data_IF_796590592341
#
_entry.id   IF_796590592341
#
_cell.length_a   1.000
_cell.length_b   1.000
_cell.length_c   1.000
_cell.angle_alpha   90.00
_cell.angle_beta   90.00
_cell.angle_gamma   90.00
#
_symmetry.space_group_name_H-M   'P 1'
#
loop_
_entity.id
_entity.type
_entity.pdbx_description
1 polymer ?
#
# COMPACT_ATOMS: atom_id res chain seq x y z
N UNK A 1 4.16 -46.55 -25.74
CA UNK A 1 3.02 -47.40 -26.44
C UNK A 1 2.07 -47.24 -25.69
N UNK A 2 1.47 -46.39 -26.47
CA UNK A 2 0.30 -46.49 -27.89
C UNK A 2 -0.53 -47.70 -27.36
N UNK A 3 -1.95 -47.94 -26.93
CA UNK A 3 -3.01 -48.51 -27.34
C UNK A 3 -4.00 -48.05 -27.46
N UNK A 4 -4.83 -48.26 -28.88
CA UNK A 4 -6.42 -47.27 -29.08
C UNK A 4 -7.32 -48.20 -29.05
N UNK A 5 -8.37 -47.85 -28.45
CA UNK A 5 -9.76 -48.77 -29.08
C UNK A 5 -10.82 -48.29 -28.26
N UNK A 6 -11.86 -46.91 -28.74
CA UNK A 6 -12.57 -47.35 -29.81
C UNK A 6 -13.99 -48.01 -29.45
N UNK A 7 -14.99 -47.21 -29.27
CA UNK A 7 -16.43 -48.14 -29.43
C UNK A 7 -17.38 -46.64 -29.49
N UNK A 8 -17.74 -46.28 -30.71
CA UNK A 8 -19.20 -46.57 -30.92
C UNK A 8 -20.43 -46.33 -30.27
N UNK A 9 -21.08 -44.99 -30.36
CA UNK A 9 -21.52 -44.25 -30.84
C UNK A 9 -23.26 -45.31 -30.67
N UNK A 10 -24.10 -44.63 -29.54
CA UNK A 10 -25.79 -44.75 -30.07
C UNK A 10 -26.05 -43.43 -30.13
N UNK A 11 -26.69 -42.75 -30.48
CA UNK A 11 -27.75 -42.02 -30.84
C UNK A 11 -29.33 -41.91 -30.39
N UNK A 12 -29.85 -41.18 -29.23
CA UNK A 12 -31.11 -40.94 -29.26
C UNK A 12 -31.68 -39.57 -29.79
N UNK A 13 -32.18 -39.33 -30.37
CA UNK A 13 -32.66 -38.14 -30.69
C UNK A 13 -34.03 -37.85 -30.21
N UNK A 14 -34.57 -36.60 -29.35
CA UNK A 14 -35.77 -36.86 -28.90
C UNK A 14 -36.22 -34.83 -28.77
N UNK A 15 -36.24 -34.58 -29.96
CA UNK A 15 -37.27 -33.13 -29.85
C UNK A 15 -38.05 -33.18 -29.56
N UNK A 16 -38.89 -32.06 -28.57
CA UNK A 16 -40.34 -31.55 -27.92
C UNK A 16 -40.07 -30.66 -28.30
N UNK A 17 -40.84 -30.18 -29.43
CA UNK A 17 -41.34 -28.39 -28.94
C UNK A 17 -42.87 -28.34 -28.63
N UNK A 18 -43.04 -27.60 -27.63
CA UNK A 18 -44.06 -27.36 -27.48
C UNK A 18 -44.06 -25.34 -27.16
N UNK A 19 -44.85 -25.09 -27.63
CA UNK A 19 -44.90 -23.56 -28.00
C UNK A 19 -45.75 -22.67 -26.79
N UNK A 20 -44.89 -22.29 -26.02
CA UNK A 20 -46.10 -21.05 -25.00
C UNK A 20 -46.38 -19.84 -25.09
N UNK A 21 -46.84 -19.15 -26.37
CA UNK A 21 -47.15 -17.60 -25.87
C UNK A 21 -47.99 -17.40 -24.81
N UNK A 22 -47.73 -15.95 -24.26
CA UNK A 22 -48.42 -14.81 -23.10
C UNK A 22 -47.61 -14.05 -22.47
N UNK A 23 -47.53 -13.11 -23.54
CA UNK A 23 -47.12 -11.34 -22.99
C UNK A 23 -48.39 -10.15 -23.38
N UNK A 24 -48.98 -9.88 -22.69
CA UNK A 24 -50.16 -8.88 -22.87
C UNK A 24 -49.44 -7.83 -22.14
N UNK A 25 -50.02 -6.49 -23.19
CA UNK A 25 -49.47 -5.63 -23.35
C UNK A 25 -50.40 -4.07 -22.57
N UNK A 26 -49.20 -3.26 -21.89
CA UNK A 26 -49.99 -2.09 -20.94
C UNK A 26 -49.32 -1.04 -21.19
N UNK A 27 -49.95 0.11 -20.79
CA UNK A 27 -50.32 1.43 -21.92
C UNK A 27 -49.19 2.67 -21.64
N UNK A 28 -49.22 3.59 -22.57
CA UNK A 28 -48.58 4.95 -22.36
C UNK A 28 -49.00 6.05 -22.13
N UNK A 29 -48.38 6.44 -20.99
CA UNK A 29 -48.84 8.00 -20.79
C UNK A 29 -47.81 8.68 -20.32
N UNK A 30 -47.48 10.07 -20.93
CA UNK A 30 -46.86 10.77 -21.70
C UNK A 30 -45.79 12.48 -20.35
N UNK A 31 -44.97 12.86 -21.13
CA UNK A 31 -44.15 14.18 -20.17
C UNK A 31 -43.28 14.44 -19.39
N UNK A 32 -42.39 15.17 -19.63
CA UNK A 32 -41.31 15.65 -20.59
C UNK A 32 -40.34 16.12 -20.06
N UNK A 33 -39.20 16.80 -20.59
CA UNK A 33 -37.76 16.64 -21.08
C UNK A 33 -36.59 17.21 -19.39
N UNK A 34 -35.40 16.20 -19.76
CA UNK A 34 -33.95 16.54 -19.19
C UNK A 34 -33.77 17.72 -18.29
N UNK A 35 -32.83 17.25 -17.27
CA UNK A 35 -31.85 17.83 -16.66
C UNK A 35 -30.84 17.29 -15.90
N UNK A 36 -29.92 18.00 -16.53
CA UNK A 36 -28.09 18.24 -16.62
C UNK A 36 -28.01 18.42 -15.44
N UNK A 37 -26.66 17.86 -14.63
CA UNK A 37 -25.90 18.54 -13.66
C UNK A 37 -26.45 17.14 -12.24
N UNK A 38 -25.98 15.96 -12.33
CA UNK A 38 -25.27 15.43 -11.96
C UNK A 38 -24.16 15.53 -11.38
N UNK A 39 -23.49 15.88 -10.37
CA UNK A 39 -22.19 15.55 -9.67
C UNK A 39 -22.25 14.07 -9.00
N UNK A 40 -21.71 13.50 -10.05
CA UNK A 40 -21.30 11.98 -9.45
C UNK A 40 -20.22 12.02 -8.30
N UNK A 41 -20.32 12.57 -7.68
CA UNK A 41 -19.43 11.91 -6.48
C UNK A 41 -19.23 10.93 -6.35
N UNK A 42 -18.62 9.76 -7.13
CA UNK A 42 -17.46 8.40 -7.08
C UNK A 42 -17.73 8.06 -5.21
N UNK A 43 -18.68 7.51 -4.65
CA UNK A 43 -18.79 6.93 -3.56
C UNK A 43 -16.84 5.74 -3.79
N UNK A 44 -16.43 6.17 -2.72
CA UNK A 44 -15.19 5.57 -2.44
C UNK A 44 -14.29 4.81 -2.90
N UNK A 45 -13.33 5.20 -3.14
CA UNK A 45 -12.37 4.32 -3.64
C UNK A 45 -11.58 3.83 -2.23
N UNK A 46 -11.87 2.65 -1.56
CA UNK A 46 -11.54 1.47 -0.70
C UNK A 46 -9.97 1.60 -1.21
N UNK A 47 -9.42 3.01 -0.43
CA UNK A 47 -7.94 2.52 -0.24
C UNK A 47 -7.48 1.15 0.78
N UNK A 48 -6.70 0.49 -0.03
CA UNK A 48 -6.62 -0.84 1.19
C UNK A 48 -5.88 -0.11 2.24
N UNK A 49 -6.04 -0.79 3.50
CA UNK A 49 -5.32 -0.25 4.63
C UNK A 49 -4.15 0.52 4.44
N UNK A 50 -3.71 -0.22 3.93
CA UNK A 50 -2.04 0.47 3.36
C UNK A 50 -1.77 1.37 2.91
N UNK A 51 -2.65 2.12 1.45
CA UNK A 51 -2.56 3.33 0.91
C UNK A 51 -3.54 4.17 1.89
N UNK A 52 -3.06 5.35 1.77
CA UNK A 52 -3.09 6.09 2.68
C UNK A 52 -3.00 8.01 2.10
N UNK A 53 -3.67 8.58 2.57
CA UNK A 53 -4.56 9.64 1.89
C UNK A 53 -4.36 11.19 2.61
N UNK A 54 -4.41 10.38 4.11
CA UNK A 54 -5.48 11.60 5.20
C UNK A 54 -4.38 11.09 6.69
N UNK A 55 -4.32 12.17 7.52
CA UNK A 55 -3.49 12.04 8.37
C UNK A 55 -3.52 11.08 9.29
N UNK A 56 -5.07 10.50 9.69
CA UNK A 56 -5.81 9.54 10.48
C UNK A 56 -5.76 8.27 10.05
N UNK A 57 -5.53 7.84 8.90
CA UNK A 57 -5.33 6.69 8.02
C UNK A 57 -3.84 6.50 8.07
N UNK A 58 -2.94 7.35 7.89
CA UNK A 58 -1.28 7.05 8.88
C UNK A 58 -1.25 6.73 9.79
N UNK A 59 -2.06 7.72 10.91
CA UNK A 59 -1.39 7.19 12.35
C UNK A 59 -2.14 5.94 12.13
N UNK A 60 -3.08 5.57 11.56
CA UNK A 60 -3.55 4.37 12.20
C UNK A 60 -2.43 3.29 11.41
N UNK A 61 -2.18 3.22 10.34
CA UNK A 61 -1.52 2.83 9.15
C UNK A 61 0.29 2.19 10.16
N UNK A 62 0.89 3.30 11.20
CA UNK A 62 2.12 3.46 11.74
C UNK A 62 1.76 2.83 13.15
N UNK A 63 0.86 2.40 13.47
CA UNK A 63 0.13 1.83 14.74
C UNK A 63 1.36 0.49 14.92
N UNK A 64 1.02 -0.62 15.96
CA UNK A 64 1.41 -1.35 16.14
C UNK A 64 0.21 -2.58 15.87
N UNK A 65 -1.03 -2.39 15.69
CA UNK A 65 -1.82 -2.75 15.06
C UNK A 65 -2.12 -2.71 13.54
N UNK A 66 -1.59 -1.71 12.90
CA UNK A 66 -1.62 -1.08 11.33
C UNK A 66 -0.96 -2.32 10.57
N UNK A 67 -0.20 -2.31 9.71
CA UNK A 67 0.10 -2.76 8.36
C UNK A 67 1.43 -2.91 8.17
N UNK A 68 1.98 -3.66 7.19
CA UNK A 68 3.48 -3.89 6.86
C UNK A 68 3.94 -3.15 6.65
N UNK A 69 3.57 -2.47 5.59
CA UNK A 69 3.64 -1.29 4.83
C UNK A 69 2.65 -0.58 4.23
N UNK A 70 3.06 0.71 4.41
CA UNK A 70 2.58 2.66 4.55
C UNK A 70 2.82 2.52 2.87
N UNK A 71 1.91 3.44 2.22
CA UNK A 71 2.27 3.62 0.95
C UNK A 71 1.11 5.04 0.87
N UNK A 72 1.77 6.25 1.20
CA UNK A 72 1.32 7.59 0.60
C UNK A 72 0.86 7.62 -1.21
N UNK A 73 -0.40 8.23 -1.26
CA UNK A 73 -1.10 8.53 -2.30
C UNK A 73 -0.88 10.26 -2.60
N UNK A 74 -0.25 10.60 -1.86
CA UNK A 74 -0.15 12.31 -1.81
C UNK A 74 0.94 12.63 -0.97
N UNK A 75 1.20 14.19 -0.93
CA UNK A 75 1.79 14.54 0.41
C UNK A 75 1.09 14.61 1.37
N UNK A 76 1.90 14.72 2.60
CA UNK A 76 1.03 14.91 3.96
C UNK A 76 1.47 15.59 5.09
N UNK A 77 0.88 16.56 5.66
CA UNK A 77 1.30 17.02 6.52
C UNK A 77 0.85 16.87 7.86
N UNK A 78 1.44 16.26 8.84
CA UNK A 78 1.13 16.13 10.27
C UNK A 78 1.55 16.35 11.49
N UNK A 79 0.98 17.48 11.97
CA UNK A 79 1.60 18.70 13.62
C UNK A 79 1.41 17.78 14.51
N UNK A 80 2.21 16.80 14.27
CA UNK A 80 2.06 15.82 15.45
C UNK A 80 3.00 14.99 15.39
N UNK A 81 3.68 14.62 16.72
CA UNK A 81 5.08 13.59 16.84
C UNK A 81 3.76 12.37 16.42
N UNK A 82 4.90 11.27 15.91
CA UNK A 82 4.69 10.04 15.40
C UNK A 82 5.62 8.99 16.01
N UNK A 83 4.89 7.47 16.15
CA UNK A 83 5.96 6.63 16.24
C UNK A 83 5.31 5.68 15.36
N UNK A 84 6.03 4.64 15.00
CA UNK A 84 6.11 3.78 13.96
C UNK A 84 6.35 2.62 14.84
N UNK A 85 5.31 1.77 15.61
CA UNK A 85 5.38 0.54 16.39
C UNK A 85 5.37 -0.61 15.51
N UNK A 86 5.90 -1.85 16.09
CA UNK A 86 4.99 -3.13 16.03
C UNK A 86 5.97 -3.69 15.47
N UNK A 87 6.21 -5.25 14.88
CA UNK A 87 6.85 -5.95 14.35
C UNK A 87 5.78 -6.69 13.46
N UNK A 88 5.86 -6.84 12.42
CA UNK A 88 5.23 -7.54 10.99
C UNK A 88 6.21 -8.05 9.93
N UNK A 89 5.62 -9.30 9.33
CA UNK A 89 6.32 -9.62 8.43
C UNK A 89 5.54 -9.23 6.91
N UNK A 90 6.51 -9.75 5.99
CA UNK A 90 5.88 -9.05 4.80
C UNK A 90 5.23 -10.60 3.84
N UNK A 91 5.05 -11.12 4.47
CA UNK A 91 4.44 -12.58 4.13
C UNK A 91 5.15 -13.47 3.31
N UNK A 92 6.42 -13.19 3.52
CA UNK A 92 7.53 -13.92 2.32
C UNK A 92 8.59 -14.91 3.44
N UNK A 93 8.90 -15.75 2.90
CA UNK A 93 10.41 -16.38 3.66
C UNK A 93 11.50 -16.47 3.34
N UNK A 94 12.27 -16.71 4.54
CA UNK A 94 14.15 -16.58 3.87
C UNK A 94 14.53 -17.64 3.19
N UNK A 95 15.39 -17.93 3.09
CA UNK A 95 15.87 -19.50 2.45
C UNK A 95 15.88 -20.92 3.25
N UNK A 96 15.79 -20.56 4.43
CA UNK A 96 15.83 -21.18 5.85
C UNK A 96 14.16 -21.59 5.71
N UNK A 97 12.95 -20.94 5.55
CA UNK A 97 11.93 -20.90 6.10
C UNK A 97 11.40 -20.27 7.20
N UNK A 98 12.20 -18.84 7.37
CA UNK A 98 11.22 -18.34 8.59
C UNK A 98 10.84 -16.75 7.95
N UNK A 99 9.36 -16.30 8.49
CA UNK A 99 9.01 -15.23 7.96
C UNK A 99 10.22 -14.03 8.19
N UNK A 100 10.10 -13.49 7.21
CA UNK A 100 11.24 -12.08 6.80
C UNK A 100 10.19 -10.89 7.57
N UNK A 101 11.08 -10.47 8.87
CA UNK A 101 10.44 -9.20 9.35
C UNK A 101 10.84 -7.91 8.15
N UNK A 102 9.81 -7.50 8.08
CA UNK A 102 9.91 -6.04 7.15
C UNK A 102 8.63 -4.70 7.79
N UNK A 103 9.03 -3.71 7.87
CA UNK A 103 8.62 -2.14 7.99
C UNK A 103 8.39 -1.29 7.09
N UNK A 104 7.63 -1.16 6.17
CA UNK A 104 7.72 -0.15 5.43
C UNK A 104 7.05 1.06 4.90
N UNK A 105 7.57 2.05 5.01
CA UNK A 105 6.75 3.40 4.39
C UNK A 105 7.34 3.68 3.33
N UNK A 106 6.61 4.03 2.53
CA UNK A 106 6.66 4.19 0.92
C UNK A 106 6.14 5.66 0.57
N UNK A 107 6.83 6.47 0.30
CA UNK A 107 6.71 7.61 0.00
C UNK A 107 6.51 8.22 -1.98
N UNK A 108 6.01 6.97 -2.42
CA UNK A 108 5.88 7.10 -3.66
C UNK A 108 4.70 6.03 -4.40
N UNK A 109 4.26 6.02 -6.02
CA UNK A 109 3.98 5.46 -6.50
C UNK A 109 4.55 4.52 -7.55
N UNK A 110 4.13 3.94 -7.85
CA UNK A 110 4.99 2.85 -8.88
C UNK A 110 4.01 2.19 -10.13
N UNK A 111 4.34 1.88 -11.25
CA UNK A 111 3.62 1.09 -12.36
C UNK A 111 3.91 -0.04 -12.05
N UNK A 112 3.32 -0.91 -12.99
CA UNK A 112 3.01 -2.13 -13.51
C UNK A 112 5.01 -3.09 -13.52
N UNK A 113 5.61 -2.31 -14.13
CA UNK A 113 6.35 -2.16 -14.67
C UNK A 113 7.88 -2.10 -13.10
N UNK A 114 7.24 -1.53 -12.23
CA UNK A 114 7.85 -0.93 -11.20
C UNK A 114 9.09 0.44 -11.67
N UNK A 115 8.58 1.18 -12.47
CA UNK A 115 8.84 2.58 -12.26
C UNK A 115 8.39 2.90 -11.61
N UNK A 116 8.99 4.00 -10.72
CA UNK A 116 8.51 5.54 -10.03
C UNK A 116 8.09 6.32 -10.74
N UNK A 117 6.56 6.52 -10.31
CA UNK A 117 5.57 7.54 -11.11
C UNK A 117 5.19 8.44 -10.65
N UNK A 118 5.45 8.44 -9.40
CA UNK A 118 4.88 9.78 -8.43
C UNK A 118 6.31 9.77 -7.49
N UNK A 119 6.62 10.86 -6.08
CA UNK A 119 7.45 10.82 -4.80
C UNK A 119 6.52 12.11 -4.18
N UNK A 120 6.24 11.70 -2.81
CA UNK A 120 5.73 12.15 -1.82
C UNK A 120 6.44 12.72 -0.68
N UNK A 121 5.80 14.09 -0.20
CA UNK A 121 6.54 14.06 0.99
C UNK A 121 5.50 14.03 2.44
N UNK A 122 6.05 13.55 3.14
CA UNK A 122 5.45 13.24 4.63
C UNK A 122 6.21 14.24 5.52
N UNK A 123 5.20 15.43 5.54
CA UNK A 123 6.43 16.10 6.55
C UNK A 123 5.55 16.42 8.35
N UNK A 124 6.21 15.86 9.56
CA UNK A 124 5.77 15.28 10.47
C UNK A 124 7.16 16.02 11.71
N UNK A 125 6.78 16.90 12.59
CA UNK A 125 7.83 17.59 13.49
C UNK A 125 9.08 16.35 14.14
N UNK A 126 8.48 14.89 13.99
CA UNK A 126 9.41 14.36 14.65
C UNK A 126 8.51 12.69 14.54
N UNK A 127 8.98 11.44 14.31
CA UNK A 127 8.78 9.91 13.82
C UNK A 127 10.05 9.78 14.93
N UNK A 128 9.13 9.01 15.38
CA UNK A 128 10.08 7.49 16.24
C UNK A 128 10.16 6.42 16.09
N UNK A 129 10.85 5.70 15.28
CA UNK A 129 10.83 4.26 14.41
C UNK A 129 11.05 3.33 15.83
N UNK A 130 10.32 2.32 15.92
CA UNK A 130 10.60 1.76 17.33
C UNK A 130 10.56 -0.23 16.27
N UNK A 131 9.92 -0.39 15.12
CA UNK A 131 9.85 -1.25 14.53
C UNK A 131 11.49 -1.69 13.52
N UNK A 132 11.53 -3.01 14.02
CA UNK A 132 12.94 -3.34 13.61
C UNK A 132 12.49 -3.28 12.10
N UNK A 133 13.84 -3.66 11.31
CA UNK A 133 14.27 -3.63 9.80
C UNK A 133 13.01 -2.41 9.26
N UNK A 134 12.81 -1.57 9.40
CA UNK A 134 11.83 -0.28 9.00
C UNK A 134 12.36 -0.06 8.22
N UNK A 135 12.41 0.60 6.94
CA UNK A 135 12.31 1.84 6.05
C UNK A 135 11.80 2.58 5.36
N UNK A 136 12.30 3.53 5.19
CA UNK A 136 11.29 4.81 4.25
C UNK A 136 12.08 4.94 3.06
N UNK A 137 11.26 4.91 2.17
CA UNK A 137 11.73 4.84 0.76
C UNK A 137 10.97 5.46 -0.24
N UNK A 138 11.79 6.55 -0.86
CA UNK A 138 11.56 7.30 -1.92
C UNK A 138 11.03 8.44 -1.30
N UNK A 139 11.15 9.80 -1.84
CA UNK A 139 10.02 10.58 -1.87
C UNK A 139 11.14 11.62 -0.95
N UNK A 140 10.51 12.47 0.42
CA UNK A 140 10.77 13.13 0.87
C UNK A 140 10.47 13.03 2.43
N UNK A 141 11.22 13.12 3.60
CA UNK A 141 10.57 13.28 5.03
C UNK A 141 11.08 14.28 5.12
N UNK A 142 10.34 15.21 5.88
CA UNK A 142 10.25 16.51 6.55
C UNK A 142 10.09 16.04 7.99
N UNK A 143 11.47 16.58 9.34
CA UNK A 143 10.78 15.96 10.05
C UNK A 143 12.99 15.33 10.77
N UNK A 144 12.29 15.17 12.17
CA UNK A 144 13.43 14.74 12.67
C UNK A 144 12.66 13.09 13.39
N UNK A 145 13.77 12.23 12.82
CA UNK A 145 14.30 10.73 12.79
C UNK A 145 15.07 10.59 14.52
N UNK A 146 13.46 9.47 15.31
CA UNK A 146 14.30 8.97 16.57
C UNK A 146 14.33 7.37 16.28
N UNK A 147 15.56 7.02 16.12
CA UNK A 147 15.57 5.68 16.14
C UNK A 147 16.27 4.79 16.57
N UNK A 148 15.25 4.51 17.36
CA UNK A 148 15.58 3.10 18.26
C UNK A 148 15.20 1.34 18.17
N UNK A 149 15.31 1.25 16.73
CA UNK A 149 15.17 -0.61 16.53
C UNK A 149 16.18 -0.46 15.45
N UNK A 150 16.96 -1.18 15.21
CA UNK A 150 17.99 -2.54 14.34
C UNK A 150 17.47 -1.85 12.99
N UNK A 151 18.72 -2.23 12.20
CA UNK A 151 18.27 -2.35 10.82
C UNK A 151 17.11 -1.31 9.88
N UNK A 152 17.15 0.27 10.27
CA UNK A 152 16.42 1.33 10.08
C UNK A 152 17.28 1.46 8.66
N UNK A 153 16.23 2.02 7.38
CA UNK A 153 16.89 1.86 6.36
C UNK A 153 16.30 2.88 5.11
N UNK A 154 16.66 3.89 5.00
CA UNK A 154 16.67 4.97 3.77
C UNK A 154 17.10 4.37 2.49
N UNK A 155 16.17 4.39 1.69
CA UNK A 155 15.71 4.14 0.36
C UNK A 155 15.65 5.22 -0.75
N UNK A 156 16.40 5.80 -1.41
CA UNK A 156 16.50 6.65 -2.37
C UNK A 156 15.21 7.96 -1.65
N UNK A 157 15.83 8.15 -0.59
CA UNK A 157 15.14 9.05 0.63
C UNK A 157 15.64 10.34 0.98
N UNK A 158 14.99 11.34 0.77
CA UNK A 158 15.47 12.73 1.26
C UNK A 158 15.24 12.44 2.27
N UNK A 159 16.16 12.94 3.44
CA UNK A 159 15.73 13.47 4.92
C UNK A 159 15.28 14.95 5.18
N UNK A 160 14.90 16.24 5.28
CA UNK A 160 15.12 17.21 5.85
C UNK A 160 14.51 17.02 7.06
N UNK A 161 16.01 17.18 7.95
CA UNK A 161 15.95 16.74 9.33
C UNK A 161 16.93 16.63 9.66
N UNK A 162 17.05 16.04 11.17
CA UNK A 162 17.69 15.47 11.65
C UNK A 162 17.59 13.81 11.65
N UNK A 163 18.55 13.18 12.38
CA UNK A 163 18.13 11.61 12.43
C UNK A 163 18.96 11.12 13.83
N UNK A 164 18.43 10.92 14.67
CA UNK A 164 18.76 10.71 16.44
C UNK A 164 18.85 9.10 16.25
N UNK A 165 19.89 8.31 16.68
CA UNK A 165 19.93 7.03 17.31
C UNK A 165 20.18 6.86 18.54
N UNK A 166 19.18 5.52 18.95
CA UNK A 166 19.43 5.40 20.81
C UNK A 166 20.84 4.77 21.27
N UNK A 167 21.62 3.97 20.45
CA UNK A 167 23.15 3.77 20.66
C UNK A 167 23.88 3.42 19.44
N UNK A 168 24.93 3.36 19.55
CA UNK A 168 25.93 3.02 18.20
C UNK A 168 25.42 1.70 17.56
N UNK A 169 25.18 0.75 18.17
CA UNK A 169 24.76 -0.28 17.86
C UNK A 169 23.82 0.21 17.10
N UNK A 170 22.70 0.63 17.05
CA UNK A 170 21.51 0.64 15.86
C UNK A 170 22.11 1.90 15.16
N UNK A 171 23.11 2.27 15.53
CA UNK A 171 23.34 3.59 14.54
C UNK A 171 24.54 2.60 13.32
N UNK A 172 25.39 1.47 14.13
CA UNK A 172 25.63 0.77 13.22
C UNK A 172 24.96 -0.26 12.28
N UNK A 173 23.56 -0.25 12.61
CA UNK A 173 22.82 -0.85 11.95
C UNK A 173 22.10 -0.29 10.97
N UNK A 174 22.43 0.99 10.79
CA UNK A 174 20.92 1.44 10.19
C UNK A 174 21.72 1.57 8.65
N UNK A 175 21.24 1.89 7.20
CA UNK A 175 21.73 1.62 6.13
C UNK A 175 21.24 2.89 5.52
N UNK A 176 21.67 3.68 4.06
CA UNK A 176 21.16 4.11 3.30
C UNK A 176 21.62 4.04 2.17
N UNK A 177 21.27 4.14 0.95
CA UNK A 177 21.62 4.04 -0.24
C UNK A 177 22.66 5.62 -1.15
N UNK A 178 22.86 5.25 -2.00
CA UNK A 178 23.52 6.47 -2.41
C UNK A 178 22.79 7.20 -3.26
N UNK A 179 21.38 7.33 -3.21
CA UNK A 179 20.40 8.15 -3.82
C UNK A 179 19.86 8.57 -2.56
N UNK A 180 19.60 8.16 -1.32
CA UNK A 180 19.40 8.82 -0.44
C UNK A 180 20.33 9.79 0.11
N UNK A 181 19.53 10.73 1.50
CA UNK A 181 20.10 12.30 1.57
C UNK A 181 20.14 12.66 3.11
N UNK A 182 20.49 12.79 3.84
CA UNK A 182 20.24 13.84 5.61
C UNK A 182 20.62 14.99 5.32
N UNK A 183 19.80 16.09 5.42
CA UNK A 183 20.20 17.41 5.28
C UNK A 183 20.79 17.72 6.66
N UNK A 184 20.12 17.86 7.72
CA UNK A 184 20.55 18.04 9.10
C UNK A 184 21.87 16.91 10.00
N UNK A 185 21.91 16.62 11.11
CA UNK A 185 23.04 16.22 11.55
C UNK A 185 22.78 14.13 11.88
N UNK A 186 23.04 13.57 12.13
CA UNK A 186 23.23 12.40 12.18
C UNK A 186 24.07 11.92 13.67
N UNK A 187 23.46 11.73 14.74
CA UNK A 187 24.13 11.46 15.80
C UNK A 187 23.72 10.36 17.06
N UNK A 188 24.19 9.80 17.89
CA UNK A 188 23.67 9.15 19.04
C UNK A 188 23.02 10.01 19.84
N UNK A 189 21.80 9.47 20.72
CA UNK A 189 21.15 10.14 21.52
C UNK A 189 20.45 9.84 22.15
#
# INVERSE_FOLDING_TARGET
MKHRYAALMILMLCAFVLAGCGAEPAPNVTTPPANTGGSTSSPDAYSTPSMVTDAAGFEKAISKDGVWIICLLNDLTINKELVLDGTFTNGKKDDKGNDIIQRKIALYEQDQNRNITARYTLAVPKLTINSPNASIQHGTFKGDLYVNAENFQLVDTTVEGNVYFASDAIKNSFKMDEASKITGEQKVQ
#
